data_IF_036231624745
#
_entry.id   IF_036231624745
#
_cell.length_a   1.000
_cell.length_b   1.000
_cell.length_c   1.000
_cell.angle_alpha   90.00
_cell.angle_beta   90.00
_cell.angle_gamma   90.00
#
_symmetry.space_group_name_H-M   'P 1'
#
loop_
_entity.id
_entity.type
_entity.pdbx_description
1 polymer ?
#
# COMPACT_ATOMS: atom_id res chain seq x y z
N UNK A 1 -17.07 8.50 2.02
CA UNK A 1 -17.13 9.33 2.60
C UNK A 1 -15.89 10.52 2.50
N UNK A 2 -16.69 11.94 1.84
CA UNK A 2 -15.12 12.88 1.71
C UNK A 2 -15.72 13.97 2.12
N UNK A 3 -14.49 15.06 2.95
CA UNK A 3 -14.97 16.14 2.89
C UNK A 3 -14.16 17.13 1.98
N UNK A 4 -15.38 17.88 1.58
CA UNK A 4 -15.71 19.05 1.12
C UNK A 4 -14.82 20.29 1.90
N UNK A 5 -13.35 20.71 1.82
CA UNK A 5 -12.50 22.34 2.69
C UNK A 5 -13.28 23.36 1.67
N UNK A 6 -14.10 24.26 1.90
CA UNK A 6 -13.87 25.48 1.20
C UNK A 6 -13.66 26.48 2.22
N UNK A 7 -12.48 27.24 1.83
CA UNK A 7 -12.33 28.53 2.14
C UNK A 7 -12.68 30.01 1.47
N UNK A 8 -13.03 30.71 1.78
CA UNK A 8 -13.85 31.88 0.93
C UNK A 8 -13.16 33.25 2.12
N UNK A 9 -13.31 34.51 1.21
CA UNK A 9 -13.00 35.67 1.58
C UNK A 9 -13.78 36.41 2.11
N UNK A 10 -13.94 37.43 3.19
CA UNK A 10 -15.18 37.81 3.55
C UNK A 10 -15.52 39.40 4.05
N UNK A 11 -16.32 39.66 3.68
CA UNK A 11 -16.40 41.23 3.24
C UNK A 11 -17.19 41.14 4.98
N UNK A 12 -17.42 42.53 5.55
CA UNK A 12 -18.19 43.01 6.41
C UNK A 12 -19.28 44.13 6.04
N UNK A 13 -20.56 43.67 6.52
CA UNK A 13 -21.40 45.43 5.96
C UNK A 13 -21.72 46.10 6.71
N UNK A 14 -22.10 47.62 6.46
CA UNK A 14 -22.08 48.25 7.66
C UNK A 14 -22.99 48.34 8.70
N UNK A 15 -23.81 47.36 8.82
CA UNK A 15 -24.95 47.18 10.20
C UNK A 15 -23.87 45.62 10.99
N UNK A 16 -22.80 45.12 10.52
CA UNK A 16 -21.40 44.41 11.20
C UNK A 16 -21.83 42.89 11.15
N UNK A 17 -22.67 42.61 9.54
CA UNK A 17 -22.67 41.41 9.53
C UNK A 17 -21.77 40.79 8.53
N UNK A 18 -20.89 39.73 8.85
CA UNK A 18 -19.74 39.26 7.66
C UNK A 18 -20.89 38.33 6.37
N UNK A 19 -20.16 38.20 5.58
CA UNK A 19 -20.78 37.51 4.05
C UNK A 19 -19.61 36.91 4.11
N UNK A 20 -19.56 35.40 3.39
CA UNK A 20 -18.73 35.48 1.84
C UNK A 20 -18.80 36.05 0.77
N UNK A 21 -17.52 36.04 0.06
CA UNK A 21 -17.28 37.29 -0.68
C UNK A 21 -16.93 36.35 -2.15
N UNK A 22 -15.70 35.60 -1.81
CA UNK A 22 -15.00 35.02 -3.16
C UNK A 22 -14.48 33.06 -2.41
N UNK A 23 -14.75 32.61 -3.62
CA UNK A 23 -14.06 31.33 -2.86
C UNK A 23 -12.40 31.41 -3.11
N UNK A 24 -11.37 31.17 -2.10
CA UNK A 24 -10.29 31.51 -2.30
C UNK A 24 -9.73 29.85 -2.66
N UNK A 25 -10.38 29.28 -1.82
CA UNK A 25 -9.64 27.79 -1.84
C UNK A 25 -10.78 26.40 -1.92
N UNK A 26 -10.92 25.63 -2.65
CA UNK A 26 -11.35 24.15 -2.81
C UNK A 26 -10.77 23.34 -3.04
N UNK A 27 -11.05 22.35 -1.72
CA UNK A 27 -9.99 21.29 -1.28
C UNK A 27 -10.93 19.99 -0.94
N UNK A 28 -10.50 18.73 -1.87
CA UNK A 28 -11.51 17.79 -1.59
C UNK A 28 -10.65 16.50 -0.49
N UNK A 29 -10.84 16.32 0.88
CA UNK A 29 -10.40 15.92 1.88
C UNK A 29 -10.84 14.40 1.35
N UNK A 30 -9.72 13.27 1.16
CA UNK A 30 -10.36 11.81 1.67
C UNK A 30 -9.79 11.60 2.96
N UNK A 31 -10.84 11.45 3.75
CA UNK A 31 -10.55 10.01 4.72
C UNK A 31 -9.28 9.48 4.77
N UNK A 32 -7.97 9.60 6.08
CA UNK A 32 -7.14 8.93 5.64
C UNK A 32 -7.34 7.44 5.41
N UNK A 33 -6.94 6.58 4.19
CA UNK A 33 -7.14 5.41 3.63
C UNK A 33 -7.12 4.61 5.53
N UNK A 34 -7.94 3.84 5.09
CA UNK A 34 -7.80 2.64 6.28
C UNK A 34 -6.41 1.68 6.21
N UNK A 35 -5.39 2.19 6.80
CA UNK A 35 -4.10 1.70 7.08
C UNK A 35 -4.29 0.63 7.99
N UNK A 36 -3.99 -0.94 8.07
CA UNK A 36 -3.68 -1.61 9.14
C UNK A 36 -3.61 -1.49 10.56
N UNK A 37 -3.41 -1.27 10.93
CA UNK A 37 -2.19 -1.26 12.82
C UNK A 37 -1.17 -2.31 12.28
N UNK A 38 -0.18 -1.77 12.45
CA UNK A 38 1.25 -2.78 11.98
C UNK A 38 1.74 -3.19 13.40
N UNK A 39 2.12 -4.17 13.93
CA UNK A 39 3.24 -4.35 15.16
C UNK A 39 4.46 -3.96 14.69
N UNK A 40 4.69 -3.57 16.63
CA UNK A 40 6.36 -2.93 16.56
C UNK A 40 7.44 -3.46 15.70
N UNK A 41 7.46 -5.00 15.32
CA UNK A 41 8.49 -5.97 14.78
C UNK A 41 8.17 -5.69 13.34
N UNK A 42 7.41 -4.99 12.83
CA UNK A 42 7.79 -4.89 10.93
C UNK A 42 8.83 -3.42 10.79
N UNK A 43 9.31 -3.75 10.23
CA UNK A 43 10.72 -2.63 9.76
C UNK A 43 9.97 -1.29 9.70
N UNK A 44 10.31 0.64 10.13
CA UNK A 44 10.04 1.55 9.78
C UNK A 44 9.50 1.79 8.28
N UNK A 45 10.99 1.03 7.01
CA UNK A 45 10.80 1.48 5.81
C UNK A 45 9.76 0.46 5.27
N UNK A 46 9.13 -0.23 5.60
CA UNK A 46 7.77 -1.10 5.06
C UNK A 46 6.55 -0.73 5.57
N UNK A 47 6.54 -0.21 6.72
CA UNK A 47 5.70 0.32 7.07
C UNK A 47 5.39 1.84 6.30
N UNK A 48 6.40 2.37 6.34
CA UNK A 48 5.90 3.36 5.38
C UNK A 48 5.59 3.73 4.23
N UNK A 49 6.22 2.19 3.29
CA UNK A 49 6.09 2.14 2.00
C UNK A 49 4.50 1.36 1.97
N UNK A 50 4.09 0.66 3.36
CA UNK A 50 2.94 0.12 3.01
C UNK A 50 1.74 1.20 3.74
N UNK A 51 1.78 2.02 4.12
CA UNK A 51 0.71 3.70 4.16
C UNK A 51 0.95 4.19 2.96
N UNK A 52 2.17 4.89 2.58
CA UNK A 52 1.84 4.95 0.89
C UNK A 52 1.37 4.72 -0.11
N UNK A 53 1.45 3.40 0.25
CA UNK A 53 0.21 2.74 -1.17
C UNK A 53 -1.06 2.53 -1.04
N UNK A 54 -1.47 2.73 0.45
CA UNK A 54 -2.97 2.60 1.30
C UNK A 54 -3.22 4.33 0.30
N UNK A 55 -2.58 5.17 0.74
CA UNK A 55 -2.79 6.56 0.99
C UNK A 55 -2.75 6.96 -0.39
N UNK A 56 -1.89 6.43 -1.55
CA UNK A 56 -2.04 7.07 -2.98
C UNK A 56 -3.13 6.16 -3.69
N UNK A 57 -3.88 5.09 -2.90
CA UNK A 57 -4.60 3.88 -3.91
C UNK A 57 -5.75 4.84 -4.67
N UNK A 58 -6.82 5.56 -3.81
CA UNK A 58 -7.55 6.47 -4.08
C UNK A 58 -7.09 7.32 -5.04
N UNK A 59 -5.93 8.31 -5.32
CA UNK A 59 -5.55 8.36 -6.36
C UNK A 59 -4.69 8.67 -7.25
N UNK A 60 -4.31 7.32 -7.23
CA UNK A 60 -3.18 6.64 -8.38
C UNK A 60 -3.24 4.77 -8.22
N UNK A 61 -4.13 4.46 -8.88
CA UNK A 61 -4.04 2.79 -8.58
C UNK A 61 -2.47 2.46 -8.97
N UNK A 62 -2.23 2.92 -10.40
CA UNK A 62 -0.53 3.10 -10.68
C UNK A 62 0.62 3.01 -9.83
N UNK A 63 -0.03 4.52 -8.94
CA UNK A 63 1.35 4.48 -8.27
C UNK A 63 1.44 3.70 -7.04
N UNK A 64 -0.03 3.13 -6.37
CA UNK A 64 -0.34 2.34 -4.99
C UNK A 64 0.38 1.03 -5.62
N UNK A 65 0.59 0.36 -6.54
CA UNK A 65 0.71 -1.02 -7.26
C UNK A 65 2.01 -1.06 -7.25
N UNK A 66 2.98 -0.21 -7.82
CA UNK A 66 4.41 0.35 -7.61
C UNK A 66 4.84 0.40 -6.23
N UNK A 67 4.41 1.13 -5.51
CA UNK A 67 4.76 0.97 -3.87
C UNK A 67 4.25 -0.27 -3.12
N UNK A 68 3.39 -1.01 -3.72
CA UNK A 68 2.63 -2.17 -3.46
C UNK A 68 3.91 -3.47 -3.30
N UNK A 69 4.35 -3.48 -4.74
CA UNK A 69 5.23 -4.51 -5.12
C UNK A 69 6.83 -4.31 -4.48
N UNK A 70 6.79 -2.63 -4.45
CA UNK A 70 8.06 -2.27 -3.52
C UNK A 70 7.83 -2.66 -1.77
N UNK A 71 6.94 -2.96 -1.54
CA UNK A 71 6.24 -3.05 -0.23
C UNK A 71 6.53 -4.51 -0.17
N UNK A 72 5.76 -5.35 -1.05
CA UNK A 72 6.08 -7.26 -0.81
C UNK A 72 7.49 -7.55 -0.94
N UNK A 73 8.32 -7.09 -1.86
CA UNK A 73 9.62 -7.54 -1.80
C UNK A 73 10.57 -7.09 -0.40
N UNK A 74 10.12 -6.14 0.33
CA UNK A 74 10.38 -5.60 1.55
C UNK A 74 10.39 -6.59 2.20
N UNK A 75 8.96 -6.56 2.47
CA UNK A 75 8.67 -8.04 3.26
C UNK A 75 8.99 -9.54 3.45
N UNK A 76 9.00 -9.72 2.15
CA UNK A 76 9.46 -11.02 1.66
C UNK A 76 11.27 -11.13 1.82
N UNK A 77 12.17 -10.26 1.76
CA UNK A 77 13.47 -10.07 2.16
C UNK A 77 13.44 -10.03 3.61
N UNK A 78 12.92 -9.27 4.82
CA UNK A 78 12.97 -9.01 5.96
C UNK A 78 12.50 -9.98 6.48
N UNK A 79 11.29 -10.81 6.17
CA UNK A 79 11.16 -11.99 7.28
C UNK A 79 12.03 -13.28 6.96
N UNK A 80 12.06 -13.27 5.44
CA UNK A 80 13.18 -14.75 5.10
C UNK A 80 14.33 -14.23 5.42
N UNK A 81 15.05 -13.26 5.73
CA UNK A 81 16.38 -13.23 5.60
C UNK A 81 16.84 -12.86 4.28
N UNK A 82 16.39 -12.66 3.14
CA UNK A 82 17.25 -12.89 1.84
C UNK A 82 18.80 -12.27 1.65
N UNK A 83 19.88 -13.21 1.77
CA UNK A 83 20.67 -12.62 1.75
C UNK A 83 21.20 -11.39 0.41
N UNK A 84 22.39 -10.70 0.21
CA UNK A 84 22.11 -9.87 -0.33
C UNK A 84 22.66 -10.55 -2.13
N UNK A 85 23.21 -11.38 -2.18
CA UNK A 85 23.86 -11.92 -2.87
C UNK A 85 22.48 -12.77 -3.79
N UNK A 86 21.20 -13.33 -2.96
CA UNK A 86 20.23 -13.53 -3.68
C UNK A 86 19.41 -12.02 -4.03
N UNK A 87 19.31 -11.29 -4.07
CA UNK A 87 18.60 -10.15 -4.06
C UNK A 87 18.32 -9.85 -5.97
N UNK A 88 16.71 -9.43 -5.80
CA UNK A 88 17.18 -8.95 -6.84
C UNK A 88 15.34 -9.08 -7.27
N UNK A 89 14.87 -9.38 -8.76
CA UNK A 89 13.44 -9.19 -8.91
C UNK A 89 12.13 -9.69 -7.60
N UNK A 90 11.31 -8.93 -7.57
CA UNK A 90 10.38 -9.81 -6.62
C UNK A 90 9.89 -11.10 -6.96
N UNK A 91 9.77 -11.70 -8.36
CA UNK A 91 9.20 -12.81 -8.87
C UNK A 91 10.35 -14.00 -8.29
N UNK A 92 12.02 -13.61 -8.54
CA UNK A 92 12.78 -14.60 -8.64
C UNK A 92 12.83 -14.64 -6.89
N UNK A 93 12.59 -13.80 -5.96
CA UNK A 93 12.76 -13.68 -4.62
C UNK A 93 11.44 -14.46 -4.29
N UNK A 94 10.59 -14.38 -4.39
CA UNK A 94 9.35 -15.58 -4.21
C UNK A 94 9.71 -16.50 -4.59
N UNK A 95 10.14 -17.06 -5.65
CA UNK A 95 10.64 -18.47 -5.52
C UNK A 95 11.72 -18.58 -5.40
N UNK A 96 12.47 -18.24 -4.80
CA UNK A 96 13.57 -18.54 -4.14
C UNK A 96 13.26 -18.63 -2.46
N UNK A 97 11.98 -18.59 -1.86
CA UNK A 97 11.65 -18.21 -0.38
C UNK A 97 10.35 -19.89 -0.57
N UNK A 98 10.10 -20.43 -1.95
CA UNK A 98 8.68 -20.80 -2.07
C UNK A 98 8.49 -21.81 -1.30
N UNK A 99 9.76 -22.63 -0.62
CA UNK A 99 9.65 -23.97 -0.52
C UNK A 99 9.49 -23.76 1.58
N UNK A 100 9.40 -22.25 1.97
CA UNK A 100 9.61 -21.82 3.26
C UNK A 100 8.53 -21.31 3.65
N UNK A 101 7.25 -21.20 2.49
CA UNK A 101 5.87 -20.09 2.83
C UNK A 101 5.20 -21.45 2.76
N UNK A 102 4.14 -21.40 3.82
CA UNK A 102 2.75 -22.34 4.13
C UNK A 102 2.47 -22.37 2.95
N UNK A 103 2.06 -23.48 2.55
CA UNK A 103 0.73 -24.06 1.23
C UNK A 103 -0.15 -22.98 1.27
N UNK A 104 -0.75 -23.10 2.01
CA UNK A 104 -2.03 -21.77 1.92
C UNK A 104 -1.29 -20.04 1.34
N UNK A 105 -0.67 -19.70 1.98
CA UNK A 105 -0.11 -18.22 1.54
C UNK A 105 0.23 -17.97 0.14
N UNK A 106 0.96 -19.45 0.32
CA UNK A 106 1.82 -19.55 -1.42
C UNK A 106 0.69 -19.42 -2.33
N UNK A 107 -0.60 -20.16 -2.24
CA UNK A 107 -1.67 -20.67 -3.23
C UNK A 107 -2.02 -19.05 -3.41
N UNK A 108 -2.59 -18.47 -1.83
CA UNK A 108 -2.89 -17.01 -1.76
C UNK A 108 -1.92 -16.16 -3.03
N UNK A 109 -0.67 -16.08 -2.74
CA UNK A 109 0.29 -15.23 -3.63
C UNK A 109 0.06 -15.93 -5.03
N UNK A 110 0.13 -17.04 -5.35
CA UNK A 110 -0.01 -17.11 -6.55
C UNK A 110 -1.48 -16.76 -7.26
N UNK A 111 -2.77 -16.93 -6.23
CA UNK A 111 -3.86 -16.37 -6.95
C UNK A 111 -3.64 -14.56 -6.95
N UNK A 112 -3.33 -14.21 -6.98
CA UNK A 112 -3.00 -12.75 -6.90
C UNK A 112 -2.16 -12.36 -7.70
N UNK A 113 -1.85 -13.34 -8.36
CA UNK A 113 -0.22 -12.98 -9.49
C UNK A 113 -1.05 -13.08 -10.55
N UNK A 114 -2.37 -14.66 -10.47
CA UNK A 114 -3.09 -14.99 -11.36
C UNK A 114 -4.06 -13.70 -12.33
N UNK A 115 -4.15 -12.81 -11.72
CA UNK A 115 -5.00 -11.61 -12.22
C UNK A 115 -4.49 -10.70 -12.55
N UNK A 116 -4.99 -10.53 -14.17
CA UNK A 116 -4.48 -9.74 -14.68
C UNK A 116 -2.87 -9.54 -15.07
N UNK A 117 -2.14 -8.61 -15.20
CA UNK A 117 -0.53 -8.49 -15.26
C UNK A 117 0.13 -8.54 -14.53
N UNK A 118 -0.36 -8.46 -13.34
CA UNK A 118 0.26 -8.10 -11.52
C UNK A 118 1.16 -9.38 -12.48
N UNK A 119 1.01 -10.85 -12.13
CA UNK A 119 2.44 -11.73 -12.06
C UNK A 119 3.51 -10.99 -13.03
N UNK A 120 3.52 -10.76 -14.42
CA UNK A 120 4.14 -10.07 -15.13
C UNK A 120 4.98 -8.29 -14.52
N UNK A 121 3.88 -8.12 -13.58
CA UNK A 121 4.70 -6.67 -13.09
C UNK A 121 5.72 -7.25 -11.80
N UNK A 122 5.52 -7.93 -11.31
CA UNK A 122 6.06 -8.78 -10.10
C UNK A 122 7.20 -9.32 -10.48
N UNK A 123 7.14 -9.65 -11.76
CA UNK A 123 8.54 -10.68 -11.97
C UNK A 123 9.67 -9.61 -13.46
N UNK A 124 9.15 -8.32 -12.97
CA UNK A 124 9.82 -6.94 -13.58
C UNK A 124 10.44 -6.04 -12.31
N UNK A 125 11.76 -4.85 -12.36
CA UNK A 125 11.51 -4.45 -11.39
C UNK A 125 10.34 -3.52 -10.54
N UNK A 126 10.34 -3.23 -9.34
CA UNK A 126 8.90 -3.12 -8.82
C UNK A 126 9.22 -1.48 -8.86
N UNK A 127 10.26 -0.82 -9.00
CA UNK A 127 10.13 0.70 -9.30
C UNK A 127 9.77 1.22 -10.92
N UNK A 128 9.63 0.25 -11.27
CA UNK A 128 8.86 0.66 -12.82
C UNK A 128 7.26 1.04 -12.62
N UNK A 129 6.91 2.35 -12.80
CA UNK A 129 5.61 2.68 -12.83
C UNK A 129 4.80 1.92 -14.37
N UNK A 130 3.74 1.24 -14.17
CA UNK A 130 3.38 0.50 -15.22
C UNK A 130 1.98 0.80 -15.22
N UNK A 131 1.00 0.95 -15.96
CA UNK A 131 -0.90 1.15 -16.00
C UNK A 131 -1.43 0.08 -15.63
N UNK A 132 -1.69 0.44 -14.80
CA UNK A 132 -2.34 -0.88 -14.08
C UNK A 132 -4.14 -0.73 -13.62
N UNK A 133 -5.25 -1.78 -13.86
CA UNK A 133 -6.31 -1.59 -13.57
C UNK A 133 -6.49 -1.06 -11.95
N UNK A 134 -7.22 -0.49 -11.33
CA UNK A 134 -7.33 -0.34 -10.03
C UNK A 134 -7.78 -1.50 -8.93
N UNK A 135 -8.30 -1.97 -9.72
CA UNK A 135 -8.81 -3.42 -9.14
C UNK A 135 -7.05 -4.60 -8.71
N UNK A 136 -5.92 -4.06 -9.55
CA UNK A 136 -4.48 -4.85 -9.11
C UNK A 136 -4.08 -4.23 -7.55
N UNK A 137 -4.15 -2.86 -7.77
CA UNK A 137 -4.02 -1.92 -6.27
C UNK A 137 -4.79 -2.65 -5.07
N UNK A 138 -5.97 -2.70 -5.37
CA UNK A 138 -6.57 -3.61 -4.04
C UNK A 138 -6.18 -4.48 -3.27
N UNK A 139 -6.07 -5.54 -4.73
CA UNK A 139 -5.43 -6.64 -4.32
C UNK A 139 -4.24 -6.92 -3.86
N UNK A 140 -3.26 -6.41 -4.32
CA UNK A 140 -1.93 -6.18 -4.07
C UNK A 140 -2.10 -5.57 -2.57
N UNK A 141 -2.57 -4.46 -2.08
CA UNK A 141 -2.92 -4.16 -0.94
C UNK A 141 -3.71 -5.34 -0.04
N UNK A 142 -4.56 -6.19 -0.24
CA UNK A 142 -4.78 -6.76 0.14
C UNK A 142 -3.91 -8.37 1.26
N UNK A 143 -3.19 -8.66 0.02
CA UNK A 143 -2.02 -9.50 -0.18
C UNK A 143 -1.22 -9.19 1.16
N UNK A 144 -1.18 -7.66 0.96
CA UNK A 144 0.39 -7.16 1.92
C UNK A 144 -0.35 -7.22 3.32
N UNK A 145 -1.90 -6.87 3.41
CA UNK A 145 -2.10 -7.08 4.37
C UNK A 145 -2.42 -8.38 5.48
N UNK A 146 -2.78 -9.48 4.34
CA UNK A 146 -2.74 -10.78 4.60
C UNK A 146 -1.19 -11.58 5.30
N UNK A 147 -0.28 -11.28 4.36
CA UNK A 147 0.61 -11.58 4.99
C UNK A 147 1.18 -10.57 5.81
N UNK A 148 1.23 -9.52 6.60
CA UNK A 148 1.46 -8.40 7.69
C UNK A 148 0.84 -9.59 9.01
N UNK A 149 -0.44 -10.00 8.77
CA UNK A 149 -0.64 -10.87 9.72
C UNK A 149 -0.57 -12.45 10.21
N UNK A 150 -0.04 -12.80 9.01
CA UNK A 150 0.46 -14.45 8.75
C UNK A 150 1.83 -14.35 9.09
N UNK A 151 2.62 -13.45 8.84
CA UNK A 151 4.17 -13.21 9.04
C UNK A 151 4.48 -12.45 10.00
N UNK A 152 4.28 -11.53 10.55
CA UNK A 152 4.48 -10.71 11.78
C UNK A 152 3.86 -11.01 13.18
N UNK A 153 1.98 -10.80 13.06
CA UNK A 153 1.20 -10.85 13.65
C UNK A 153 0.88 -12.07 14.76
N UNK A 154 0.66 -12.99 13.95
CA UNK A 154 0.78 -14.58 14.20
C UNK A 154 2.17 -14.61 14.74
N UNK A 155 3.25 -14.26 14.15
CA UNK A 155 4.50 -14.52 15.29
C UNK A 155 4.41 -14.27 16.28
N UNK A 156 4.30 -12.91 16.67
CA UNK A 156 4.45 -12.25 17.81
C UNK A 156 3.07 -12.80 18.43
N UNK A 157 2.04 -12.67 18.32
CA UNK A 157 0.82 -13.66 19.32
C UNK A 157 1.73 -15.05 19.72
N UNK A 158 2.42 -15.78 19.19
CA UNK A 158 2.97 -17.13 19.57
C UNK A 158 4.26 -17.13 20.39
N UNK A 159 5.25 -15.53 20.37
CA UNK A 159 6.37 -15.21 21.08
C UNK A 159 5.55 -14.91 22.55
N UNK A 160 4.16 -14.14 22.80
CA UNK A 160 3.89 -14.04 24.34
C UNK A 160 3.39 -15.11 24.86
#
# INVERSE_FOLDING_TARGET
>A
MTIDLKVYSTQQRPNGTTIPKDRLHAHRLWPEGKVMPLPNAVPEAIRKTYREAVLVKPVSGTASAALSRRCLQGIVRDFFEIPQSKRGELGAELSFVKDRINSQVWDDIQAVRAVGDIGAHMDKNVDYIVDVDPKEADLLVGLIEELFKVWYMERERRSE
#
